data_IF_792765433031
#
_entry.id   IF_792765433031
#
_cell.length_a   1.000
_cell.length_b   1.000
_cell.length_c   1.000
_cell.angle_alpha   90.00
_cell.angle_beta   90.00
_cell.angle_gamma   90.00
#
_symmetry.space_group_name_H-M   'P 1'
#
loop_
_entity.id
_entity.type
_entity.pdbx_description
1 polymer ?
#
# COMPACT_ATOMS: atom_id res chain seq x y z
N UNK A 1 8.25 3.98 15.24
CA UNK A 1 6.85 3.36 14.62
C UNK A 1 7.05 1.40 14.66
N UNK A 2 6.39 1.24 14.35
CA UNK A 2 6.27 0.00 13.72
C UNK A 2 4.99 -0.52 12.56
N UNK A 3 5.93 -1.44 11.66
CA UNK A 3 4.64 -1.81 11.03
C UNK A 3 3.68 -3.45 11.69
N UNK A 4 2.25 -3.07 11.64
CA UNK A 4 1.98 -4.24 12.33
C UNK A 4 1.03 -4.80 11.48
N UNK A 5 1.02 -6.12 10.92
CA UNK A 5 0.49 -7.00 10.05
C UNK A 5 -0.31 -7.87 10.74
N UNK A 6 -2.07 -7.58 11.23
CA UNK A 6 -2.63 -8.78 11.86
C UNK A 6 -2.53 -9.99 10.92
N UNK A 7 -3.32 -10.93 11.51
CA UNK A 7 -3.28 -12.51 10.92
C UNK A 7 -4.38 -13.33 11.12
N UNK A 8 -5.21 -14.04 9.92
CA UNK A 8 -6.46 -14.90 10.52
C UNK A 8 -5.64 -15.81 11.69
N UNK A 9 -6.58 -16.74 12.18
CA UNK A 9 -6.28 -17.84 12.93
C UNK A 9 -4.92 -18.86 11.91
N UNK A 10 -5.54 -18.83 10.32
CA UNK A 10 -4.75 -19.94 9.54
C UNK A 10 -3.47 -18.92 9.09
N UNK A 11 -3.48 -17.81 9.92
CA UNK A 11 -2.07 -17.26 9.36
C UNK A 11 -1.98 -16.79 7.79
N UNK A 12 -3.11 -16.13 7.28
CA UNK A 12 -3.18 -15.00 6.43
C UNK A 12 -3.65 -14.02 6.92
N UNK A 13 -2.72 -12.84 6.17
CA UNK A 13 -3.23 -11.45 6.25
C UNK A 13 -4.43 -11.02 6.13
N UNK A 14 -4.90 -10.55 7.09
CA UNK A 14 -5.99 -9.55 7.17
C UNK A 14 -6.17 -7.99 6.88
N UNK A 15 -4.52 -7.25 7.03
CA UNK A 15 -4.37 -6.12 7.00
C UNK A 15 -3.10 -5.58 7.05
N UNK A 16 -2.96 -4.41 7.40
CA UNK A 16 -1.72 -3.77 7.88
C UNK A 16 -1.84 -2.19 8.46
N UNK A 17 -1.09 -1.91 9.43
CA UNK A 17 -1.05 -0.78 9.46
C UNK A 17 0.57 0.06 9.93
N UNK A 18 0.63 0.96 10.47
CA UNK A 18 1.42 1.67 11.02
C UNK A 18 1.16 2.18 12.39
N UNK A 19 1.75 1.77 13.46
CA UNK A 19 1.66 2.13 14.72
C UNK A 19 2.76 2.58 15.47
N UNK A 20 2.05 4.00 16.04
CA UNK A 20 2.54 4.76 16.32
C UNK A 20 2.65 5.11 18.03
N UNK A 21 3.45 4.86 19.00
CA UNK A 21 3.46 4.77 20.12
C UNK A 21 3.86 6.51 20.82
N UNK A 22 3.39 7.17 20.80
CA UNK A 22 3.07 8.50 21.45
C UNK A 22 3.28 8.37 22.66
N UNK A 23 3.29 7.48 23.70
CA UNK A 23 3.33 7.28 24.99
C UNK A 23 3.16 5.88 25.32
N UNK A 24 3.70 5.56 26.62
CA UNK A 24 3.51 3.80 27.05
C UNK A 24 1.87 3.14 27.24
N UNK A 25 1.07 4.68 27.34
CA UNK A 25 -0.30 3.65 27.61
C UNK A 25 -0.99 4.51 26.49
N UNK A 26 -0.72 4.96 25.26
CA UNK A 26 -1.05 5.57 23.60
C UNK A 26 -0.96 5.50 22.35
N UNK A 27 -1.00 4.82 21.78
CA UNK A 27 -1.10 3.96 20.47
C UNK A 27 -1.70 4.63 19.53
N UNK A 28 -0.90 5.53 18.18
CA UNK A 28 -1.90 5.98 17.20
C UNK A 28 -1.62 5.15 16.01
N UNK A 29 -2.85 4.29 15.28
CA UNK A 29 -2.77 3.21 14.66
C UNK A 29 -3.06 4.42 13.76
N UNK A 30 -2.50 3.59 11.96
CA UNK A 30 -2.72 4.24 10.79
C UNK A 30 -2.63 3.30 9.89
N UNK A 31 -3.80 2.94 9.06
CA UNK A 31 -4.01 1.88 7.66
C UNK A 31 -5.73 2.45 7.55
N UNK A 32 -6.24 0.99 6.67
CA UNK A 32 -7.14 0.72 5.97
C UNK A 32 -8.30 0.53 7.12
N UNK A 33 -9.35 0.27 6.42
CA UNK A 33 -10.64 -0.42 7.35
C UNK A 33 -10.92 -1.85 7.84
N UNK A 34 -9.71 -2.84 6.96
CA UNK A 34 -10.26 -3.91 7.78
C UNK A 34 -9.35 -4.01 8.89
N UNK A 35 -7.87 -3.93 8.71
CA UNK A 35 -7.22 -4.26 10.26
C UNK A 35 -7.77 -2.76 11.51
N UNK A 36 -8.21 -1.66 10.92
CA UNK A 36 -8.87 -1.50 12.12
C UNK A 36 -10.55 -1.84 12.52
N UNK A 37 -11.06 -2.34 11.65
CA UNK A 37 -12.20 -3.47 12.85
C UNK A 37 -11.96 -4.49 12.89
N UNK A 38 -10.80 -5.04 12.85
CA UNK A 38 -9.84 -6.28 13.15
C UNK A 38 -9.63 -5.93 14.94
N UNK A 39 -9.28 -5.18 14.68
CA UNK A 39 -8.55 -4.20 16.51
C UNK A 39 -9.97 -3.98 17.07
N UNK A 40 -11.26 -3.31 16.54
CA UNK A 40 -12.29 -3.23 17.30
C UNK A 40 -13.15 -4.50 17.83
N UNK A 41 -13.37 -5.40 16.92
CA UNK A 41 -13.89 -6.97 17.48
C UNK A 41 -13.02 -7.19 18.36
N UNK A 42 -11.79 -7.71 18.25
CA UNK A 42 -11.04 -8.03 19.29
C UNK A 42 -10.90 -7.32 20.84
N UNK A 43 -11.24 -6.02 20.62
CA UNK A 43 -11.16 -5.31 22.02
C UNK A 43 -12.82 -5.63 22.10
N UNK A 44 -13.33 -5.89 21.62
CA UNK A 44 -15.24 -5.81 21.89
C UNK A 44 -15.31 -7.15 22.24
N UNK A 45 -14.76 -8.44 22.17
CA UNK A 45 -14.46 -9.71 22.54
C UNK A 45 -14.22 -10.15 23.84
N UNK A 46 -12.79 -9.44 23.69
CA UNK A 46 -12.01 -9.47 24.62
C UNK A 46 -11.91 -8.97 25.46
N UNK A 47 -11.59 -9.00 26.69
CA UNK A 47 -11.02 -8.64 28.02
C UNK A 47 -9.95 -7.56 28.09
N UNK A 48 -9.82 -6.32 27.08
CA UNK A 48 -9.02 -5.39 27.14
C UNK A 48 -9.55 -4.12 27.63
N UNK A 49 -8.11 -3.80 28.88
CA UNK A 49 -8.38 -2.54 29.55
C UNK A 49 -7.90 -1.41 28.19
N UNK A 50 -8.55 -1.28 27.09
CA UNK A 50 -8.63 -0.01 25.98
C UNK A 50 -9.72 0.48 25.73
N UNK A 51 -9.33 1.95 25.39
CA UNK A 51 -10.47 2.54 24.49
C UNK A 51 -9.95 2.67 23.04
N UNK A 52 -10.67 3.01 22.53
CA UNK A 52 -10.38 2.97 20.90
C UNK A 52 -11.36 4.77 20.68
N UNK A 53 -10.78 4.93 19.82
CA UNK A 53 -10.88 6.23 19.12
C UNK A 53 -10.80 6.77 17.62
N UNK A 54 -11.66 6.04 16.91
CA UNK A 54 -11.50 6.12 15.28
C UNK A 54 -11.29 7.42 14.89
N UNK A 55 -10.37 7.81 14.07
CA UNK A 55 -10.53 8.68 13.14
C UNK A 55 -10.66 8.89 11.63
N UNK A 56 -12.13 8.61 10.97
CA UNK A 56 -12.43 8.63 9.85
C UNK A 56 -11.88 8.87 9.06
N UNK A 57 -11.21 8.82 8.08
CA UNK A 57 -10.60 9.38 6.85
C UNK A 57 -11.30 10.10 5.74
N UNK A 58 -12.66 9.56 5.84
CA UNK A 58 -13.41 9.81 4.59
C UNK A 58 -14.30 11.47 4.95
N UNK A 59 -14.34 12.60 4.30
CA UNK A 59 -15.40 13.52 4.67
C UNK A 59 -16.93 13.13 3.89
N UNK A 60 -16.77 12.30 3.47
CA UNK A 60 -18.59 11.85 3.40
C UNK A 60 -19.13 11.22 4.25
N UNK A 61 -20.12 10.70 4.64
CA UNK A 61 -20.77 10.25 5.30
C UNK A 61 -22.62 10.13 4.93
N UNK A 62 -23.05 9.45 5.06
CA UNK A 62 -24.71 8.62 4.74
C UNK A 62 -25.70 9.50 5.61
N UNK A 63 -25.01 10.50 6.64
CA UNK A 63 -26.08 11.52 7.23
C UNK A 63 -26.18 12.95 6.78
N UNK A 64 -24.73 13.23 5.93
CA UNK A 64 -24.37 13.97 5.30
C UNK A 64 -23.85 15.54 5.76
N UNK A 65 -23.41 14.40 7.21
CA UNK A 65 -22.21 15.55 8.33
C UNK A 65 -21.04 15.39 7.80
N UNK A 66 -20.35 16.47 7.92
CA UNK A 66 -19.06 16.83 7.77
C UNK A 66 -18.27 16.05 9.00
N UNK A 67 -16.71 14.86 8.51
CA UNK A 67 -16.20 14.19 9.17
C UNK A 67 -15.01 15.42 10.28
N UNK A 68 -15.44 15.47 11.63
CA UNK A 68 -14.56 16.05 12.45
C UNK A 68 -13.17 15.33 12.76
N UNK A 69 -11.97 15.64 11.83
CA UNK A 69 -10.79 15.25 12.11
C UNK A 69 -10.08 15.15 13.52
N UNK A 70 -9.13 14.42 13.97
CA UNK A 70 -8.54 14.56 15.15
C UNK A 70 -7.10 14.96 14.98
N UNK A 71 -6.76 14.31 13.79
CA UNK A 71 -5.13 14.53 13.44
C UNK A 71 -5.06 14.99 11.97
N UNK A 72 -4.00 15.74 11.73
CA UNK A 72 -3.67 16.45 9.86
C UNK A 72 -2.28 15.00 10.21
N UNK A 73 -2.09 14.97 9.04
CA UNK A 73 -0.69 14.66 8.20
C UNK A 73 -0.53 14.81 7.20
N UNK A 74 0.82 15.21 6.84
CA UNK A 74 1.48 15.91 5.74
C UNK A 74 2.91 14.36 5.41
N UNK A 75 2.79 14.30 4.31
CA UNK A 75 4.21 13.61 4.34
C UNK A 75 4.95 14.51 2.62
N UNK A 76 5.45 14.88 3.01
CA UNK A 76 7.01 15.79 2.24
C UNK A 76 8.29 14.74 1.78
N UNK A 77 8.23 14.41 0.60
CA UNK A 77 9.31 13.59 -0.14
C UNK A 77 9.63 14.48 -1.51
N UNK A 78 11.18 13.93 -1.24
CA UNK A 78 12.13 14.42 -2.82
C UNK A 78 13.34 14.15 -2.48
N UNK A 79 13.96 14.76 -3.29
CA UNK A 79 15.58 14.84 -3.29
C UNK A 79 15.45 15.84 -2.31
N UNK A 80 15.00 17.60 -2.47
CA UNK A 80 15.16 18.72 -1.45
C UNK A 80 14.05 18.88 -0.66
N UNK A 81 13.72 17.63 -0.12
CA UNK A 81 12.30 17.22 0.75
C UNK A 81 13.30 17.65 2.24
N UNK A 82 14.76 17.33 2.74
CA UNK A 82 15.54 18.00 3.78
C UNK A 82 15.98 19.53 4.13
N UNK A 83 15.49 20.19 2.94
CA UNK A 83 16.30 22.05 2.57
C UNK A 83 14.78 22.55 3.09
N UNK A 84 13.67 21.51 2.94
CA UNK A 84 12.56 22.29 3.41
C UNK A 84 12.20 22.25 5.09
N UNK A 85 12.93 20.85 5.48
CA UNK A 85 12.49 20.70 6.71
C UNK A 85 13.43 21.27 7.70
N UNK A 86 15.13 21.54 7.05
CA UNK A 86 15.59 22.37 7.65
C UNK A 86 15.20 23.93 8.14
N UNK A 87 15.03 24.52 7.15
CA UNK A 87 14.03 25.89 6.61
C UNK A 87 12.92 26.11 7.60
N UNK A 88 11.87 24.66 7.71
CA UNK A 88 10.86 24.77 8.82
C UNK A 88 11.36 24.55 10.95
N UNK A 89 12.54 23.70 10.46
CA UNK A 89 12.61 23.75 12.03
C UNK A 89 13.94 24.67 12.12
N UNK A 90 14.17 25.59 11.78
CA UNK A 90 15.02 27.00 11.90
C UNK A 90 16.29 26.69 12.16
N UNK A 91 16.98 25.50 11.47
CA UNK A 91 18.31 24.69 11.18
C UNK A 91 17.99 23.56 11.32
N UNK A 92 19.06 22.08 11.11
CA UNK A 92 19.07 21.31 10.85
C UNK A 92 18.45 20.19 11.51
N UNK A 93 17.71 19.17 11.15
CA UNK A 93 16.45 18.50 11.55
C UNK A 93 17.69 16.98 12.67
N UNK A 94 16.73 16.69 13.76
CA UNK A 94 17.33 15.46 14.45
C UNK A 94 18.15 14.41 13.89
N UNK A 95 18.92 13.66 14.04
CA UNK A 95 19.13 12.47 13.65
C UNK A 95 17.84 11.29 13.79
N UNK A 96 16.94 11.68 12.78
CA UNK A 96 15.66 10.12 12.79
C UNK A 96 16.36 9.21 11.90
N UNK A 97 16.31 7.87 12.61
CA UNK A 97 16.54 6.74 12.34
C UNK A 97 15.14 6.30 11.23
N UNK A 98 15.31 4.98 10.66
CA UNK A 98 14.42 4.93 9.75
C UNK A 98 13.54 4.13 10.86
N UNK A 99 12.04 4.56 10.15
CA UNK A 99 10.83 3.76 10.94
C UNK A 99 11.06 4.28 12.39
N UNK A 100 11.59 5.59 12.85
CA UNK A 100 11.44 5.87 14.15
C UNK A 100 10.74 7.60 13.99
N UNK A 101 10.34 7.94 15.25
CA UNK A 101 9.44 9.10 15.12
C UNK A 101 10.49 10.33 16.12
N UNK A 102 10.45 11.13 16.13
CA UNK A 102 11.05 12.51 16.81
C UNK A 102 10.43 13.46 16.63
N UNK A 103 10.50 14.93 17.61
CA UNK A 103 9.55 16.01 17.53
C UNK A 103 10.75 17.04 16.42
N UNK A 104 10.26 17.40 15.47
CA UNK A 104 10.99 19.08 14.62
C UNK A 104 10.12 20.27 15.21
N UNK A 105 10.79 21.16 14.65
CA UNK A 105 9.90 22.41 14.47
C UNK A 105 9.26 22.67 13.31
N UNK A 106 7.97 23.34 13.27
CA UNK A 106 7.27 23.78 12.33
C UNK A 106 7.43 25.39 12.20
N UNK A 107 8.25 26.08 12.23
CA UNK A 107 8.26 27.57 12.54
C UNK A 107 8.17 27.75 14.26
N UNK A 108 6.75 27.87 14.91
CA UNK A 108 6.69 27.96 16.14
C UNK A 108 6.00 27.09 16.97
N UNK A 109 5.93 26.14 16.07
CA UNK A 109 4.85 24.69 16.63
C UNK A 109 5.69 23.55 16.46
N UNK A 110 5.72 22.89 17.73
CA UNK A 110 6.21 21.46 17.75
C UNK A 110 5.50 20.28 16.76
N UNK A 111 5.83 19.57 15.71
CA UNK A 111 5.16 18.73 15.46
C UNK A 111 5.97 17.46 15.73
N UNK A 112 4.93 16.44 15.54
CA UNK A 112 5.80 14.59 15.19
C UNK A 112 6.03 14.70 13.77
N UNK A 113 7.24 13.94 13.52
CA UNK A 113 7.95 13.40 12.52
C UNK A 113 8.42 11.93 12.48
N UNK A 114 7.98 11.03 11.44
CA UNK A 114 8.06 9.72 11.00
C UNK A 114 9.48 9.77 9.93
N UNK A 115 10.32 9.08 9.70
CA UNK A 115 11.26 8.63 8.75
C UNK A 115 11.00 7.23 8.31
N UNK A 116 10.44 7.31 7.36
CA UNK A 116 9.99 5.98 6.29
C UNK A 116 9.64 6.14 4.78
N UNK A 117 10.07 5.01 4.28
CA UNK A 117 9.97 5.34 2.50
C UNK A 117 9.16 4.69 1.94
N UNK A 118 7.99 5.65 2.06
CA UNK A 118 6.72 4.97 0.88
C UNK A 118 6.91 5.30 -0.24
N UNK A 119 7.47 6.93 -0.48
CA UNK A 119 7.87 7.20 -1.75
C UNK A 119 9.45 6.91 -2.69
N UNK A 120 10.15 6.00 -1.42
CA UNK A 120 11.69 5.74 -2.16
C UNK A 120 12.44 7.13 -2.27
N UNK A 121 12.03 8.22 -1.39
CA UNK A 121 13.03 9.57 -1.74
C UNK A 121 12.78 9.86 -0.34
N UNK A 122 13.94 10.53 -0.19
CA UNK A 122 14.65 11.33 1.38
C UNK A 122 13.34 12.09 1.95
N UNK A 123 12.95 12.29 3.32
CA UNK A 123 11.90 13.21 3.57
C UNK A 123 11.40 12.34 4.73
N UNK A 124 9.89 13.39 5.57
CA UNK A 124 9.33 12.40 6.70
C UNK A 124 7.90 12.99 6.36
N UNK A 125 7.22 12.07 7.06
CA UNK A 125 5.83 12.35 7.32
C UNK A 125 5.85 13.10 8.67
N UNK A 126 5.01 14.24 9.09
CA UNK A 126 4.65 15.03 10.32
C UNK A 126 3.10 14.94 10.08
N UNK A 127 2.84 15.49 11.36
CA UNK A 127 1.52 14.79 12.10
C UNK A 127 1.06 15.79 13.17
N UNK A 128 -0.13 16.60 13.64
CA UNK A 128 -0.81 17.14 14.58
C UNK A 128 -2.07 17.24 14.67
N UNK A 129 -2.30 17.98 15.81
CA UNK A 129 -3.99 17.66 16.01
C UNK A 129 -4.62 18.96 14.97
N UNK A 130 -5.79 18.32 13.80
CA UNK A 130 -6.30 18.79 12.71
C UNK A 130 -6.43 19.92 13.08
N UNK A 131 -6.66 21.08 13.87
CA UNK A 131 -6.68 22.67 14.20
C UNK A 131 -6.11 23.35 13.53
N UNK A 132 -4.72 22.47 13.45
CA UNK A 132 -3.79 23.36 12.92
C UNK A 132 -2.83 23.37 11.79
N UNK A 133 -3.71 21.90 10.70
CA UNK A 133 -3.59 21.55 9.84
C UNK A 133 -3.40 22.69 8.32
N UNK A 134 -3.89 23.80 8.67
CA UNK A 134 -3.72 25.07 7.59
C UNK A 134 -2.36 26.03 8.11
N UNK A 135 -2.39 26.22 9.39
CA UNK A 135 -1.18 26.94 9.62
C UNK A 135 0.23 26.00 9.41
N UNK A 136 0.25 25.00 9.51
CA UNK A 136 1.36 24.18 9.29
C UNK A 136 1.51 23.56 7.32
N UNK A 137 0.19 23.67 6.87
CA UNK A 137 0.56 23.81 5.60
C UNK A 137 1.45 24.79 4.87
N UNK A 138 0.72 25.90 5.75
CA UNK A 138 0.77 27.65 5.26
C UNK A 138 2.96 27.53 5.41
N UNK A 139 3.20 27.08 6.89
CA UNK A 139 4.94 26.78 6.60
C UNK A 139 5.75 25.68 6.32
N UNK A 140 4.56 24.97 5.36
CA UNK A 140 5.55 23.89 4.74
C UNK A 140 5.39 25.07 3.29
N UNK A 141 4.58 25.42 2.55
CA UNK A 141 4.76 26.72 1.40
C UNK A 141 5.86 27.38 1.73
N UNK A 142 5.65 27.92 2.95
CA UNK A 142 6.31 28.92 2.56
C UNK A 142 8.01 28.61 3.13
N UNK A 143 8.17 27.59 3.50
CA UNK A 143 9.84 27.16 3.73
C UNK A 143 10.01 26.32 2.40
N UNK A 144 9.26 26.29 1.58
CA UNK A 144 9.62 25.34 0.27
C UNK A 144 10.18 26.37 -0.75
N UNK A 145 9.42 27.56 -0.37
CA UNK A 145 9.52 28.71 -1.29
C UNK A 145 10.58 29.95 -0.84
N UNK A 146 10.94 29.49 0.44
CA UNK A 146 12.33 30.11 1.28
C UNK A 146 13.69 29.25 0.93
N UNK A 147 13.48 28.12 0.41
CA UNK A 147 14.47 27.29 0.25
C UNK A 147 14.68 27.04 -1.26
N UNK A 148 14.29 27.74 -1.90
CA UNK A 148 14.48 27.94 -3.46
C UNK A 148 14.08 26.21 -3.96
N UNK A 149 13.01 25.45 -3.49
CA UNK A 149 12.01 24.35 -4.07
C UNK A 149 11.19 24.24 -4.67
N UNK A 150 10.83 23.61 -5.45
CA UNK A 150 9.55 23.80 -6.21
C UNK A 150 8.59 22.52 -5.69
N UNK A 151 8.17 23.02 -5.09
CA UNK A 151 6.78 21.70 -4.20
C UNK A 151 5.88 21.44 -4.82
N UNK A 152 5.31 20.40 -5.32
CA UNK A 152 4.53 19.74 -6.00
C UNK A 152 3.05 19.15 -5.02
N UNK A 153 1.99 19.79 -5.12
CA UNK A 153 0.97 19.43 -4.40
C UNK A 153 0.63 18.17 -4.47
N UNK A 154 0.49 16.90 -4.40
CA UNK A 154 0.07 15.66 -5.03
C UNK A 154 -1.10 15.20 -4.71
N UNK A 155 -1.47 14.49 -5.19
CA UNK A 155 -3.46 13.80 -5.24
C UNK A 155 -3.28 12.49 -4.80
N UNK A 156 -4.09 11.79 -4.24
CA UNK A 156 -4.34 10.72 -4.16
C UNK A 156 -3.95 9.62 -4.90
N UNK A 157 -3.81 9.73 -6.31
CA UNK A 157 -3.91 8.81 -7.49
C UNK A 157 -3.03 8.90 -7.56
N UNK A 158 -1.71 10.30 -7.28
CA UNK A 158 -0.29 9.95 -7.88
C UNK A 158 0.21 9.42 -6.40
N UNK A 159 -0.27 10.01 -5.29
CA UNK A 159 0.92 9.24 -4.07
C UNK A 159 0.35 7.91 -4.00
N UNK A 160 -0.56 7.20 -4.60
CA UNK A 160 -0.62 5.64 -4.56
C UNK A 160 -0.28 5.09 -5.20
N UNK A 161 0.38 5.49 -6.53
CA UNK A 161 1.77 4.91 -7.67
C UNK A 161 3.12 5.05 -6.79
N UNK A 162 3.33 5.90 -5.97
CA UNK A 162 4.52 5.85 -5.07
C UNK A 162 4.61 4.31 -4.75
N UNK A 163 3.56 3.65 -3.93
CA UNK A 163 3.75 2.37 -3.67
C UNK A 163 4.67 1.29 -4.58
N UNK A 164 4.55 1.79 -5.66
CA UNK A 164 5.13 0.50 -6.87
C UNK A 164 6.62 0.52 -6.59
N UNK A 165 6.80 2.27 -6.66
CA UNK A 165 8.42 2.37 -6.40
C UNK A 165 8.92 1.69 -5.06
N UNK A 166 8.68 1.56 -4.51
CA UNK A 166 8.88 0.89 -2.45
C UNK A 166 8.61 -0.17 -2.51
N UNK A 167 7.66 -0.73 -3.63
CA UNK A 167 7.40 -1.99 -3.37
C UNK A 167 6.21 -2.39 -2.04
N UNK A 168 5.63 -1.76 -1.87
CA UNK A 168 4.40 -1.92 -0.62
C UNK A 168 3.15 -2.37 -1.55
N UNK A 169 2.40 -3.25 -1.07
CA UNK A 169 1.10 -4.20 -1.84
C UNK A 169 0.07 -2.87 -0.52
N UNK A 170 -0.59 -1.99 -1.24
CA UNK A 170 -1.37 -1.30 -0.44
C UNK A 170 -2.70 -2.49 -0.59
N UNK A 171 -3.32 -2.96 0.42
CA UNK A 171 -4.43 -3.83 0.68
C UNK A 171 -4.23 -5.03 0.22
N UNK A 172 -3.83 -6.25 0.58
CA UNK A 172 -4.39 -7.60 -0.07
C UNK A 172 -5.56 -7.97 0.20
N UNK A 173 -6.24 -8.73 -0.15
CA UNK A 173 -7.40 -9.31 -0.20
C UNK A 173 -7.45 -9.65 1.58
N UNK A 174 -8.46 -8.88 2.53
CA UNK A 174 -8.70 -9.17 4.01
C UNK A 174 -9.01 -11.05 3.81
N UNK A 175 -8.18 -11.87 4.82
CA UNK A 175 -8.15 -13.28 5.03
C UNK A 175 -9.20 -13.22 6.21
N UNK A 176 -10.72 -12.96 5.39
CA UNK A 176 -11.67 -13.06 6.42
C UNK A 176 -12.82 -13.77 6.15
N UNK A 177 -13.13 -14.27 5.08
CA UNK A 177 -13.89 -14.77 4.32
C UNK A 177 -14.49 -15.99 3.60
N UNK A 178 -13.31 -17.05 4.92
CA UNK A 178 -13.54 -18.28 5.51
C UNK A 178 -13.27 -18.95 6.04
N UNK A 179 -13.10 -19.93 6.84
CA UNK A 179 -12.73 -20.40 8.09
C UNK A 179 -13.66 -19.88 8.97
N UNK A 180 -14.48 -21.01 9.86
CA UNK A 180 -15.28 -21.46 11.47
C UNK A 180 -14.84 -19.99 12.11
N UNK A 181 -13.14 -20.36 12.21
CA UNK A 181 -12.99 -19.43 13.46
C UNK A 181 -13.20 -17.91 13.12
N UNK A 182 -13.23 -17.32 11.92
CA UNK A 182 -13.77 -15.89 11.57
C UNK A 182 -15.33 -15.62 11.64
N UNK A 183 -16.20 -16.80 11.76
CA UNK A 183 -17.82 -16.52 11.68
C UNK A 183 -18.18 -15.36 12.44
N UNK A 184 -17.82 -15.38 13.83
CA UNK A 184 -18.83 -14.29 14.73
C UNK A 184 -17.72 -12.98 14.59
N UNK A 185 -16.67 -12.82 13.86
CA UNK A 185 -15.83 -11.80 13.20
C UNK A 185 -16.95 -10.89 11.67
N UNK A 186 -17.05 -11.83 10.88
CA UNK A 186 -18.09 -12.00 9.49
C UNK A 186 -19.77 -11.62 10.58
N UNK A 187 -19.69 -11.96 11.27
CA UNK A 187 -21.27 -11.52 11.74
C UNK A 187 -21.28 -10.16 12.59
N UNK A 188 -19.98 -9.79 12.93
CA UNK A 188 -20.28 -8.77 13.43
C UNK A 188 -19.87 -7.55 12.80
N UNK A 189 -19.13 -7.30 11.58
CA UNK A 189 -18.96 -6.85 10.35
C UNK A 189 -20.41 -5.87 10.01
N UNK A 190 -20.74 -5.06 9.52
CA UNK A 190 -21.60 -4.35 9.24
C UNK A 190 -21.72 -4.64 7.36
N UNK A 191 -23.04 -5.03 6.87
CA UNK A 191 -23.17 -5.12 6.13
C UNK A 191 -22.64 -3.80 5.02
N UNK A 192 -23.10 -2.79 5.16
CA UNK A 192 -22.16 -1.80 4.30
C UNK A 192 -20.82 -1.51 4.35
N UNK A 193 -20.33 -2.50 5.01
CA UNK A 193 -18.81 -2.17 5.64
C UNK A 193 -17.75 -2.08 4.54
N UNK A 194 -16.34 -1.92 4.30
CA UNK A 194 -15.97 -2.35 3.49
C UNK A 194 -15.70 -3.35 2.89
N UNK A 195 -15.44 -4.73 3.49
CA UNK A 195 -15.27 -5.74 3.65
C UNK A 195 -16.88 -6.76 2.96
N UNK A 196 -17.83 -6.31 3.12
CA UNK A 196 -18.96 -6.34 2.74
C UNK A 196 -19.56 -6.13 1.14
N UNK A 197 -18.62 -4.72 0.93
CA UNK A 197 -19.17 -3.73 -0.30
C UNK A 197 -17.71 -4.10 -1.68
N UNK A 198 -16.83 -4.80 -0.68
CA UNK A 198 -15.56 -4.75 -1.25
C UNK A 198 -15.79 -6.09 -3.14
N UNK A 199 -14.84 -5.75 -3.81
CA UNK A 199 -15.26 -6.50 -4.95
C UNK A 199 -13.44 -7.34 -5.64
N UNK A 200 -13.46 -8.17 -6.11
CA UNK A 200 -12.63 -9.32 -6.80
C UNK A 200 -13.06 -8.95 -8.21
N UNK A 201 -11.45 -8.23 -8.74
CA UNK A 201 -10.58 -7.86 -10.48
C UNK A 201 -9.94 -8.73 -10.70
N UNK A 202 -9.74 -8.73 -11.81
CA UNK A 202 -8.63 -9.17 -12.90
C UNK A 202 -9.03 -10.82 -13.39
N UNK A 203 -7.82 -11.06 -13.82
CA UNK A 203 -7.77 -12.63 -15.03
C UNK A 203 -7.89 -14.01 -14.12
N UNK A 204 -7.28 -13.75 -12.73
CA UNK A 204 -7.19 -14.96 -12.31
C UNK A 204 -8.85 -15.08 -11.46
N UNK A 205 -9.25 -16.18 -11.97
CA UNK A 205 -10.59 -17.14 -10.84
C UNK A 205 -10.38 -18.45 -10.66
N UNK A 206 -10.79 -18.01 -9.16
CA UNK A 206 -10.93 -19.43 -8.08
C UNK A 206 -12.08 -19.62 -8.01
N UNK A 207 -12.64 -20.54 -7.61
CA UNK A 207 -13.83 -20.86 -6.86
C UNK A 207 -13.84 -20.89 -5.46
N UNK A 208 -11.98 -21.17 -4.80
CA UNK A 208 -11.95 -21.05 -3.43
C UNK A 208 -11.08 -19.59 -3.41
N UNK A 209 -12.00 -18.81 -1.86
CA UNK A 209 -11.16 -18.04 -1.83
C UNK A 209 -10.37 -17.91 -0.94
N UNK A 210 -9.21 -18.57 -0.52
CA UNK A 210 -8.03 -18.97 0.40
C UNK A 210 -7.19 -18.65 -1.05
N UNK A 211 -7.26 -18.94 -2.55
CA UNK A 211 -6.00 -19.00 -3.81
C UNK A 211 -5.90 -17.19 -3.70
N UNK A 212 -6.83 -16.33 -3.25
CA UNK A 212 -6.76 -15.09 -3.47
C UNK A 212 -6.27 -14.07 -1.75
N UNK A 213 -5.80 -15.24 -1.08
CA UNK A 213 -5.23 -14.74 0.18
C UNK A 213 -3.60 -14.55 0.43
N UNK A 214 -3.04 -13.87 0.90
CA UNK A 214 -1.49 -13.63 1.12
C UNK A 214 -1.37 -14.43 2.49
N UNK A 215 -0.27 -14.64 2.63
CA UNK A 215 0.80 -14.51 4.13
C UNK A 215 1.65 -13.61 4.37
N UNK A 216 2.32 -13.25 5.54
CA UNK A 216 3.52 -12.26 5.50
C UNK A 216 4.47 -12.93 5.01
N UNK A 217 5.16 -13.68 4.40
CA UNK A 217 5.87 -14.65 3.55
C UNK A 217 5.94 -14.15 2.58
N UNK A 218 4.79 -14.34 1.80
CA UNK A 218 4.29 -13.70 0.35
C UNK A 218 4.64 -12.63 -0.14
N UNK A 219 3.83 -11.38 1.33
CA UNK A 219 4.49 -10.05 1.17
C UNK A 219 6.27 -9.61 1.88
N UNK A 220 6.94 -10.40 1.93
CA UNK A 220 7.91 -9.95 1.81
C UNK A 220 7.71 -9.76 3.83
N UNK A 221 7.05 -10.01 4.42
CA UNK A 221 7.24 -9.90 6.26
C UNK A 221 7.80 -10.43 7.07
N UNK A 222 7.94 -11.55 6.69
CA UNK A 222 8.52 -12.85 7.47
C UNK A 222 9.81 -12.88 7.86
N UNK A 223 10.25 -12.10 7.90
CA UNK A 223 11.63 -11.31 8.82
C UNK A 223 11.61 -10.65 10.43
N UNK A 224 10.11 -10.05 9.83
CA UNK A 224 9.50 -9.61 11.43
C UNK A 224 8.60 -10.21 12.26
N UNK A 225 8.41 -11.58 11.37
CA UNK A 225 7.72 -12.59 12.62
C UNK A 225 8.45 -13.31 13.47
N UNK A 226 8.00 -12.90 14.80
CA UNK A 226 8.82 -13.91 15.23
C UNK A 226 8.05 -14.19 16.69
N UNK A 227 8.24 -15.28 16.88
CA UNK A 227 7.88 -16.80 17.74
C UNK A 227 7.78 -16.41 19.57
N UNK A 228 8.58 -14.99 19.35
CA UNK A 228 8.98 -15.15 21.35
C UNK A 228 7.68 -14.51 21.93
N UNK A 229 6.60 -14.31 21.41
CA UNK A 229 5.23 -14.18 22.29
C UNK A 229 4.11 -14.94 21.58
N UNK A 230 3.25 -14.68 22.19
CA UNK A 230 1.34 -15.39 21.88
C UNK A 230 0.91 -14.06 20.99
N UNK A 231 0.34 -14.81 19.88
CA UNK A 231 -0.64 -14.04 18.71
C UNK A 231 -1.13 -14.95 17.92
N UNK A 232 -2.24 -14.06 17.27
CA UNK A 232 -3.46 -14.84 16.13
C UNK A 232 -2.67 -15.76 15.08
N UNK A 233 -2.71 -16.92 14.93
CA UNK A 233 -2.16 -17.28 13.52
C UNK A 233 -0.63 -17.82 14.16
N UNK A 234 0.18 -17.74 15.10
CA UNK A 234 1.40 -18.15 15.40
C UNK A 234 1.52 -19.79 15.18
N UNK A 235 0.81 -20.53 15.63
CA UNK A 235 0.71 -22.08 15.29
C UNK A 235 0.40 -22.32 13.35
N UNK A 236 -0.17 -21.17 13.04
CA UNK A 236 0.04 -21.37 11.18
C UNK A 236 1.01 -21.01 10.64
N UNK A 237 1.90 -19.85 11.53
CA UNK A 237 3.31 -19.50 10.63
C UNK A 237 4.20 -19.97 11.00
N UNK A 238 4.04 -20.75 12.29
CA UNK A 238 5.32 -21.56 12.48
C UNK A 238 5.35 -22.74 11.70
N UNK A 239 4.15 -23.05 11.79
CA UNK A 239 3.88 -24.34 10.56
C UNK A 239 4.60 -23.87 8.81
N UNK A 240 4.31 -22.85 8.83
CA UNK A 240 4.54 -22.08 7.39
C UNK A 240 5.94 -21.98 7.40
N UNK A 241 6.43 -21.54 8.23
CA UNK A 241 8.11 -20.58 8.09
C UNK A 241 9.21 -21.46 7.33
N UNK A 242 9.09 -23.33 7.77
CA UNK A 242 10.16 -23.68 6.53
C UNK A 242 9.93 -24.18 5.20
N UNK A 243 8.44 -23.82 4.79
CA UNK A 243 8.08 -24.04 3.34
C UNK A 243 8.47 -23.42 2.32
N UNK A 244 8.74 -23.58 1.36
CA UNK A 244 8.82 -22.81 0.98
C UNK A 244 7.39 -21.97 0.02
N UNK A 245 7.99 -20.79 -0.09
CA UNK A 245 6.58 -19.71 0.10
C UNK A 245 6.91 -19.37 -1.63
N UNK A 246 5.71 -18.68 -2.12
CA UNK A 246 5.93 -17.22 -3.55
C UNK A 246 6.73 -16.11 -2.62
N UNK A 247 7.15 -15.14 -3.28
CA UNK A 247 7.84 -14.38 -2.81
C UNK A 247 7.05 -13.20 -3.71
N UNK A 248 7.35 -11.67 -2.89
CA UNK A 248 7.03 -10.51 -3.51
C UNK A 248 7.72 -10.31 -4.60
N UNK A 249 7.03 -9.87 -6.00
CA UNK A 249 8.22 -8.80 -7.42
C UNK A 249 7.53 -7.74 -7.83
N UNK A 250 8.36 -7.17 -8.19
CA UNK A 250 7.77 -6.18 -9.02
C UNK A 250 7.78 -6.30 -10.53
N UNK A 251 6.17 -6.32 -11.36
CA UNK A 251 6.69 -6.40 -12.43
C UNK A 251 6.57 -5.44 -13.41
N UNK A 252 7.78 -5.46 -14.36
CA UNK A 252 8.07 -4.66 -15.56
C UNK A 252 7.40 -4.41 -16.74
N UNK A 253 6.16 -3.68 -16.79
CA UNK A 253 5.00 -3.97 -18.09
C UNK A 253 5.89 -3.47 -19.63
N UNK A 254 5.86 -4.39 -21.21
CA UNK A 254 6.35 -3.80 -22.07
C UNK A 254 5.59 -2.60 -22.55
N UNK A 255 5.93 -1.90 -22.86
CA UNK A 255 5.28 -0.61 -23.72
C UNK A 255 4.64 -1.35 -25.13
N UNK A 256 5.08 -1.92 -25.62
CA UNK A 256 4.09 -2.14 -27.19
C UNK A 256 3.13 -2.76 -26.73
N UNK A 257 2.98 -3.32 -26.11
CA UNK A 257 2.14 -4.68 -25.46
C UNK A 257 1.12 -4.01 -25.19
N UNK A 258 1.30 -2.80 -23.84
CA UNK A 258 0.17 -1.84 -23.64
C UNK A 258 -0.15 -0.73 -24.74
N UNK A 259 0.82 -0.41 -25.20
CA UNK A 259 0.14 -0.02 -26.30
C UNK A 259 -0.94 -0.52 -27.06
N UNK A 260 -0.72 -1.75 -27.51
CA UNK A 260 -1.66 -2.25 -28.51
C UNK A 260 -3.25 -2.59 -27.48
N UNK A 261 -2.87 -2.28 -26.14
CA UNK A 261 -4.28 -2.34 -25.94
C UNK A 261 -4.66 -0.71 -25.72
N UNK A 262 -4.28 0.22 -25.33
CA UNK A 262 -4.75 1.81 -25.84
C UNK A 262 -5.17 2.11 -27.00
N UNK A 263 -4.45 1.04 -28.21
CA UNK A 263 -4.45 1.64 -29.37
C UNK A 263 -5.99 1.28 -29.80
N UNK A 264 -6.61 -0.39 -29.44
CA UNK A 264 -7.43 -0.83 -29.59
C UNK A 264 -8.90 0.20 -28.94
N UNK A 265 -9.19 1.02 -28.04
CA UNK A 265 -10.15 1.47 -27.50
C UNK A 265 -10.13 2.65 -28.48
N UNK A 266 -9.31 3.15 -28.91
CA UNK A 266 -9.00 4.51 -30.21
C UNK A 266 -9.13 4.03 -31.17
N UNK A 267 -9.77 2.87 -31.90
CA UNK A 267 -10.11 2.60 -33.22
C UNK A 267 -11.74 1.81 -33.54
N UNK A 268 -12.57 2.68 -33.73
CA UNK A 268 -14.12 2.63 -33.88
C UNK A 268 -13.96 1.19 -34.76
N UNK A 269 -15.08 0.08 -33.84
CA UNK A 269 -15.32 -1.28 -34.80
C UNK A 269 -14.34 -2.13 -34.55
N UNK A 270 -13.24 -1.33 -33.75
CA UNK A 270 -12.33 -3.09 -33.06
C UNK A 270 -12.57 -3.61 -31.72
N UNK A 271 -12.85 -4.71 -31.84
CA UNK A 271 -13.24 -5.47 -30.10
C UNK A 271 -11.78 -4.74 -29.31
N UNK A 272 -12.32 -4.05 -28.28
CA UNK A 272 -11.62 -3.27 -27.32
C UNK A 272 -10.60 -4.42 -26.45
N UNK A 273 -9.51 -4.21 -25.90
CA UNK A 273 -9.17 -4.83 -24.76
C UNK A 273 -9.66 -4.27 -23.75
N UNK A 274 -9.06 -4.93 -22.14
CA UNK A 274 -9.91 -3.78 -21.20
C UNK A 274 -9.05 -2.87 -21.07
N UNK A 275 -9.58 -1.31 -20.46
CA UNK A 275 -9.02 -0.66 -20.95
C UNK A 275 -7.88 -0.01 -19.63
N UNK A 276 -6.91 0.64 -19.87
CA UNK A 276 -5.49 0.71 -18.96
C UNK A 276 -6.10 1.97 -18.44
N UNK A 277 -6.27 2.71 -17.74
CA UNK A 277 -6.88 4.11 -16.54
C UNK A 277 -5.40 4.58 -16.23
N UNK A 278 -4.84 5.57 -16.39
CA UNK A 278 -3.66 6.34 -15.99
C UNK A 278 -3.87 7.16 -14.43
N UNK A 279 -3.32 7.43 -13.41
CA UNK A 279 -2.17 6.75 -13.33
C UNK A 279 -2.22 5.00 -13.06
N UNK A 280 -3.68 4.82 -12.50
CA UNK A 280 -3.95 3.42 -11.91
C UNK A 280 -5.14 3.37 -12.28
N UNK A 281 -5.68 1.92 -12.76
CA UNK A 281 -6.67 1.20 -12.79
C UNK A 281 -7.20 0.88 -11.42
N UNK A 282 -8.70 1.35 -11.09
CA UNK A 282 -8.84 0.55 -9.77
C UNK A 282 -10.63 0.92 -10.40
N UNK A 283 -10.39 -0.87 -10.43
CA UNK A 283 -11.87 -1.68 -11.38
C UNK A 283 -12.32 -2.51 -9.99
N UNK A 284 -12.03 -2.22 -9.11
CA UNK A 284 -12.28 -3.21 -7.99
C UNK A 284 -11.25 -2.86 -6.69
N UNK A 285 -11.95 -3.59 -5.56
CA UNK A 285 -11.52 -3.55 -4.06
C UNK A 285 -10.13 -4.38 -4.01
N UNK A 286 -9.77 -5.26 -4.52
CA UNK A 286 -8.88 -5.80 -5.08
C UNK A 286 -8.55 -6.73 -6.29
N UNK A 287 -7.57 -6.61 -6.85
CA UNK A 287 -7.30 -6.96 -8.46
C UNK A 287 -5.97 -7.77 -8.45
N UNK A 288 -6.22 -9.37 -9.02
CA UNK A 288 -5.53 -10.86 -9.24
C UNK A 288 -5.54 -11.12 -10.74
N UNK A 289 -4.58 -10.54 -11.51
CA UNK A 289 -4.33 -10.53 -13.09
C UNK A 289 -3.00 -11.99 -12.62
N UNK A 290 -3.36 -12.98 -13.68
CA UNK A 290 -2.23 -14.18 -13.85
C UNK A 290 -1.18 -13.73 -14.11
N UNK A 291 -0.53 -14.55 -14.15
CA UNK A 291 0.84 -14.49 -14.80
C UNK A 291 1.59 -15.88 -15.14
N UNK A 292 1.57 -15.93 -15.95
CA UNK A 292 1.89 -17.04 -17.09
C UNK A 292 3.80 -17.58 -17.24
N UNK A 293 3.73 -18.46 -17.18
CA UNK A 293 5.33 -19.25 -17.82
C UNK A 293 4.61 -20.42 -18.80
N UNK A 294 4.47 -19.90 -20.20
CA UNK A 294 3.97 -21.00 -20.92
C UNK A 294 2.55 -21.26 -20.06
N UNK A 295 2.04 -22.04 -20.11
CA UNK A 295 0.76 -22.77 -19.66
C UNK A 295 0.36 -22.80 -18.33
N UNK A 296 1.17 -22.40 -17.48
CA UNK A 296 1.35 -22.35 -15.85
C UNK A 296 1.20 -20.99 -15.65
N UNK A 297 -0.07 -21.07 -14.63
CA UNK A 297 0.08 -19.57 -13.77
C UNK A 297 1.48 -20.04 -12.86
N UNK A 298 2.54 -18.80 -12.95
CA UNK A 298 3.51 -19.15 -11.78
C UNK A 298 3.50 -17.79 -10.65
N UNK A 299 2.22 -16.92 -10.80
CA UNK A 299 2.26 -15.81 -9.87
C UNK A 299 0.88 -14.62 -10.19
N UNK A 300 0.48 -13.84 -8.98
CA UNK A 300 -0.48 -13.18 -9.36
C UNK A 300 -0.10 -11.42 -9.83
N UNK A 301 -0.46 -10.94 -9.99
CA UNK A 301 -0.32 -9.49 -10.95
C UNK A 301 -1.44 -8.67 -9.16
N UNK A 302 -0.88 -7.60 -8.35
CA UNK A 302 -2.14 -7.40 -6.85
C UNK A 302 -2.40 -6.09 -7.24
N UNK A 303 -0.97 -5.64 -7.56
CA UNK A 303 -1.47 -3.75 -7.96
C UNK A 303 -0.36 -3.21 -8.64
N UNK A 304 -1.17 -2.46 -9.41
CA UNK A 304 -0.71 -2.02 -10.77
C UNK A 304 -0.79 -0.67 -11.11
N UNK A 305 0.15 -0.01 -12.49
CA UNK A 305 0.40 1.73 -11.82
C UNK A 305 0.77 2.14 -12.76
N UNK A 306 1.05 3.24 -13.15
CA UNK A 306 2.19 4.28 -13.57
C UNK A 306 3.40 4.67 -12.91
N UNK A 307 4.44 4.79 -13.26
CA UNK A 307 5.20 5.35 -12.15
C UNK A 307 5.57 6.25 -13.03
N UNK A 308 5.78 7.83 -12.74
CA UNK A 308 6.11 8.78 -13.21
C UNK A 308 7.74 9.18 -13.33
N UNK A 309 8.47 8.72 -12.04
CA UNK A 309 9.62 8.53 -11.76
C UNK A 309 10.62 7.86 -12.76
N UNK A 310 10.32 6.25 -12.57
CA UNK A 310 10.74 5.32 -13.70
C UNK A 310 10.20 5.29 -15.06
N UNK A 311 8.74 6.29 -15.15
CA UNK A 311 8.45 6.71 -16.20
C UNK A 311 8.08 4.88 -17.21
N UNK A 312 7.22 3.96 -16.45
CA UNK A 312 7.03 2.73 -16.98
C UNK A 312 5.93 2.12 -16.35
N UNK A 313 4.90 1.67 -16.95
CA UNK A 313 3.67 0.68 -15.62
C UNK A 313 4.52 -0.45 -15.13
N UNK A 314 4.39 -0.44 -14.00
CA UNK A 314 4.74 -1.24 -12.96
C UNK A 314 3.59 -2.24 -12.29
N UNK A 315 3.69 -3.48 -11.95
CA UNK A 315 2.43 -4.14 -10.81
C UNK A 315 3.50 -4.50 -10.00
N UNK A 316 3.15 -4.72 -8.28
CA UNK A 316 3.38 -5.29 -7.49
C UNK A 316 2.83 -6.84 -7.57
N UNK A 317 3.17 -7.93 -7.24
CA UNK A 317 2.68 -9.17 -7.34
C UNK A 317 3.32 -10.29 -6.50
N UNK A 318 2.94 -11.57 -6.73
CA UNK A 318 3.94 -12.68 -6.35
C UNK A 318 3.84 -13.47 -6.81
N UNK A 319 5.36 -14.81 -7.00
CA UNK A 319 5.92 -15.51 -7.56
C UNK A 319 5.93 -16.82 -7.04
N UNK A 320 6.03 -17.92 -7.87
CA UNK A 320 6.59 -18.84 -7.57
C UNK A 320 7.97 -19.02 -7.31
N UNK A 321 8.76 -19.87 -5.93
CA UNK A 321 9.84 -19.56 -5.57
C UNK A 321 10.59 -19.70 -6.84
N UNK A 322 10.17 -21.03 -7.97
CA UNK A 322 11.25 -20.91 -9.57
C UNK A 322 11.36 -20.19 -10.37
N UNK A 323 10.36 -19.13 -10.03
CA UNK A 323 10.52 -17.71 -11.15
C UNK A 323 11.71 -17.26 -10.35
N UNK A 324 12.60 -16.47 -11.74
CA UNK A 324 13.90 -15.76 -10.93
C UNK A 324 13.87 -14.23 -11.81
N UNK A 325 14.47 -13.91 -10.92
CA UNK A 325 14.56 -11.90 -11.55
C UNK A 325 14.89 -11.70 -13.10
N UNK A 326 14.68 -10.68 -14.05
CA UNK A 326 15.34 -11.23 -15.06
C UNK A 326 14.21 -11.42 -15.91
N UNK A 327 13.30 -13.23 -15.24
CA UNK A 327 12.50 -13.70 -16.45
C UNK A 327 10.96 -12.61 -17.05
N UNK A 328 11.00 -13.32 -18.51
CA UNK A 328 10.09 -12.71 -19.36
C UNK A 328 8.68 -13.53 -18.98
N UNK A 329 7.60 -12.87 -18.67
CA UNK A 329 6.66 -13.78 -18.20
C UNK A 329 5.34 -13.13 -19.42
N UNK A 330 4.38 -13.63 -18.88
CA UNK A 330 2.87 -13.29 -19.63
C UNK A 330 1.84 -12.98 -18.59
N UNK A 331 1.80 -11.63 -18.66
CA UNK A 331 0.54 -11.13 -17.65
C UNK A 331 -0.76 -10.94 -18.52
N UNK A 332 -1.59 -11.56 -18.20
CA UNK A 332 -3.02 -11.80 -18.65
C UNK A 332 -4.54 -10.14 -18.02
N UNK A 333 -4.26 -9.44 -19.00
CA UNK A 333 -5.12 -8.46 -18.53
C UNK A 333 -6.26 -8.30 -19.13
N UNK A 334 -7.21 -7.96 -18.13
CA UNK A 334 -8.68 -8.26 -18.19
C UNK A 334 -9.29 -9.89 -17.84
N UNK A 335 -10.58 -9.69 -17.72
CA UNK A 335 -11.57 -10.56 -16.88
C UNK A 335 -11.78 -11.19 -17.70
N UNK A 336 -12.11 -12.80 -17.20
CA UNK A 336 -12.13 -13.84 -18.10
C UNK A 336 -13.49 -13.96 -18.89
N UNK A 337 -14.67 -13.04 -18.18
CA UNK A 337 -15.74 -13.03 -19.08
C UNK A 337 -16.42 -11.65 -19.40
N UNK A 338 -15.18 -10.88 -20.08
CA UNK A 338 -14.83 -9.73 -20.47
C UNK A 338 -15.48 -8.59 -19.89
N UNK A 339 -15.69 -8.42 -18.09
CA UNK A 339 -15.87 -7.52 -17.58
C UNK A 339 -17.53 -7.38 -17.22
N UNK A 340 -18.00 -8.28 -18.12
CA UNK A 340 -20.28 -8.11 -18.11
C UNK A 340 -20.58 -8.00 -16.79
N UNK A 341 -19.94 -8.70 -15.58
CA UNK A 341 -20.95 -8.13 -14.17
C UNK A 341 -19.83 -7.31 -13.78
N UNK A 342 -19.79 -6.35 -14.33
CA UNK A 342 -19.38 -5.46 -13.44
C UNK A 342 -19.30 -3.94 -13.88
N UNK A 343 -20.16 -3.02 -13.21
CA UNK A 343 -20.44 -2.10 -13.46
C UNK A 343 -19.50 -0.72 -13.80
N UNK A 344 -18.36 -1.20 -13.59
CA UNK A 344 -17.29 -0.20 -13.41
C UNK A 344 -16.31 -1.02 -14.44
N UNK A 345 -16.38 -1.72 -15.41
CA UNK A 345 -15.83 -2.18 -16.30
C UNK A 345 -16.23 -2.66 -17.56
N UNK A 346 -16.16 -2.18 -19.15
CA UNK A 346 -16.38 -2.18 -19.62
C UNK A 346 -16.31 -3.38 -20.43
N UNK A 347 -17.19 -3.71 -21.34
CA UNK A 347 -17.09 -4.83 -22.21
C UNK A 347 -15.76 -5.35 -22.93
N UNK A 348 -14.70 -6.15 -22.92
CA UNK A 348 -13.82 -6.20 -22.98
C UNK A 348 -13.07 -7.60 -23.62
N UNK A 349 -11.86 -7.97 -24.47
CA UNK A 349 -11.43 -8.85 -24.52
C UNK A 349 -9.75 -8.77 -23.42
N UNK A 350 -9.18 -9.94 -23.53
CA UNK A 350 -8.52 -9.99 -22.61
C UNK A 350 -7.14 -9.84 -23.46
N UNK A 351 -6.16 -8.92 -22.82
CA UNK A 351 -4.80 -8.72 -23.23
C UNK A 351 -3.46 -10.03 -22.95
N UNK A 352 -2.68 -9.78 -23.57
CA UNK A 352 -1.10 -10.82 -23.50
C UNK A 352 -0.37 -9.69 -23.38
N UNK A 353 0.06 -9.54 -22.15
CA UNK A 353 0.76 -8.13 -21.91
C UNK A 353 2.11 -9.25 -21.14
N UNK A 354 3.29 -9.03 -21.63
CA UNK A 354 4.43 -9.33 -21.57
C UNK A 354 5.18 -8.37 -19.95
N UNK A 355 5.25 -9.15 -19.47
CA UNK A 355 6.14 -8.19 -17.86
C UNK A 355 7.79 -9.00 -17.71
N UNK A 356 8.31 -8.06 -17.51
CA UNK A 356 9.91 -8.37 -16.52
C UNK A 356 9.38 -8.68 -15.23
N UNK A 357 10.34 -9.55 -14.68
CA UNK A 357 10.42 -9.68 -13.51
C UNK A 357 11.52 -8.96 -12.92
N UNK A 358 11.18 -7.96 -12.12
CA UNK A 358 12.01 -6.81 -11.31
C UNK A 358 12.15 -6.72 -10.09
N UNK A 359 13.35 -6.30 -9.27
CA UNK A 359 13.68 -6.23 -7.98
C UNK A 359 12.59 -5.71 -7.34
N UNK A 360 12.33 -5.87 -5.96
CA UNK A 360 11.17 -4.85 -5.06
C UNK A 360 12.28 -4.41 -4.11
N UNK A 361 11.95 -3.40 -3.62
CA UNK A 361 11.44 -2.19 -4.49
C UNK A 361 12.21 -2.09 -5.64
N UNK A 362 11.65 -1.35 -6.42
CA UNK A 362 11.99 -1.31 -8.21
C UNK A 362 12.66 -0.30 -8.00
N UNK A 363 12.08 1.11 -7.64
CA UNK A 363 13.46 1.99 -7.34
C UNK A 363 14.53 1.88 -6.69
N UNK A 364 15.56 1.98 -7.69
CA UNK A 364 16.76 2.07 -6.90
C UNK A 364 17.33 3.01 -5.89
N UNK A 365 16.43 3.58 -5.71
CA UNK A 365 16.76 4.72 -4.45
C UNK A 365 16.14 4.44 -3.10
N UNK A 366 14.91 3.40 -3.36
CA UNK A 366 14.31 2.73 -2.63
C UNK A 366 15.20 1.53 -1.92
N UNK A 367 15.80 0.99 -2.77
CA UNK A 367 16.16 -0.30 -2.61
C UNK A 367 18.04 -0.62 -1.88
N UNK A 368 18.62 0.50 -2.20
CA UNK A 368 20.15 1.06 -2.06
C UNK A 368 20.37 1.88 -1.26
N UNK A 369 19.41 3.19 -1.46
CA UNK A 369 20.16 4.27 -0.97
C UNK A 369 18.62 4.90 0.59
N UNK A 370 17.84 4.23 0.14
CA UNK A 370 16.80 5.13 1.41
C UNK A 370 17.16 4.79 2.64
N UNK A 371 17.00 3.08 2.31
CA UNK A 371 17.30 2.12 3.99
C UNK A 371 18.16 1.92 4.41
N UNK A 372 19.20 3.11 3.96
CA UNK A 372 20.61 2.94 4.45
C UNK A 372 20.55 4.55 5.13
N UNK A 373 21.48 5.06 5.50
CA UNK A 373 22.08 6.34 6.18
C UNK A 373 22.81 7.29 5.11
N UNK A 374 23.00 6.78 4.04
CA UNK A 374 23.71 7.51 2.35
C UNK A 374 22.31 8.69 2.09
N UNK A 375 21.41 8.59 2.18
CA UNK A 375 20.57 10.10 2.32
C UNK A 375 20.83 10.94 2.14
N UNK A 376 21.74 11.56 3.66
CA UNK A 376 22.32 12.49 3.93
C UNK A 376 23.12 12.99 3.60
N UNK A 377 24.47 11.88 3.25
CA UNK A 377 25.21 12.59 2.40
C UNK A 377 25.68 13.30 1.50
N UNK A 378 24.32 12.94 0.73
CA UNK A 378 24.42 13.12 -0.82
C UNK A 378 23.90 14.74 -1.19
N UNK A 379 23.73 15.24 -0.22
CA UNK A 379 23.60 16.83 -0.18
C UNK A 379 24.37 17.83 0.34
N UNK A 380 25.86 17.37 0.75
CA UNK A 380 27.39 17.82 1.21
C UNK A 380 27.71 18.03 -0.56
N UNK A 381 28.02 17.65 -1.28
CA UNK A 381 28.30 17.71 -2.65
C UNK A 381 27.80 18.74 -3.88
#
# INVERSE_FOLDING_TARGET
>A
AKHFVPVSPDGYVIGDMIVFREREDKFILVGRAPTANWIEFNQAVGSHNVRITRDPRSPSRPDGKPVTRVHYRFQIQGPDAPKIFEKMNGGPIPDIKFFHVDWINAGDTRVQALRHGMAGAPGLEIWGPYGQKDHIHGIIVKAAAEAGVDLHLVGSRAYSTNTLESGWIPSPLPAIYSGDALEAYREWLPADGYEATGSIGGSFVSPDIEDYYTTPYELGYGIYVKFDHDFVGRAALEKMKDKPHRRKVTFEWNTDDMMKVIESSLRPGVENYKWIDFPQPNYASASFDRVMKGDRIVGLSMFNGYSFNERVMLSLGIVDPDVKEGDVLTLIWGEPDGGSGKTSTERHKQAEIRVRVSPVPYSREAREDYAGDSWRTRHTA
#
